data_IF_159222898051
#
_entry.id   IF_159222898051
#
_cell.length_a   1.000
_cell.length_b   1.000
_cell.length_c   1.000
_cell.angle_alpha   90.00
_cell.angle_beta   90.00
_cell.angle_gamma   90.00
#
_symmetry.space_group_name_H-M   'P 1'
#
loop_
_entity.id
_entity.type
_entity.pdbx_description
1 polymer ?
#
# COMPACT_ATOMS: atom_id res chain seq x y z
N UNK A 1 3.14 29.74 -22.42
CA UNK A 1 2.18 29.02 -22.53
C UNK A 1 2.05 28.26 -21.07
N UNK A 2 3.36 28.16 -20.46
CA UNK A 2 3.27 27.62 -18.82
C UNK A 2 2.41 28.15 -17.79
N UNK A 3 2.54 29.53 -18.24
CA UNK A 3 1.70 30.47 -17.09
C UNK A 3 0.08 30.58 -17.83
N UNK A 4 -0.42 29.92 -18.84
CA UNK A 4 -1.63 29.65 -19.16
C UNK A 4 -2.28 28.55 -18.73
N UNK A 5 -1.14 27.65 -18.43
CA UNK A 5 -1.62 26.03 -17.44
C UNK A 5 -1.72 26.33 -16.15
N UNK A 6 -0.91 27.08 -15.73
CA UNK A 6 -0.63 27.25 -14.17
C UNK A 6 -2.42 28.06 -13.83
N UNK A 7 -2.79 29.17 -14.54
CA UNK A 7 -4.32 29.61 -14.45
C UNK A 7 -5.36 28.98 -14.52
N UNK A 8 -5.46 27.90 -15.71
CA UNK A 8 -6.58 26.84 -15.91
C UNK A 8 -6.10 26.15 -14.55
N UNK A 9 -5.15 25.29 -14.10
CA UNK A 9 -5.31 24.54 -12.90
C UNK A 9 -5.68 25.13 -11.52
N UNK A 10 -5.72 26.49 -11.65
CA UNK A 10 -5.58 27.03 -10.54
C UNK A 10 -7.15 27.61 -10.48
N UNK A 11 -7.79 27.70 -11.91
CA UNK A 11 -9.59 28.23 -11.82
C UNK A 11 -10.13 26.51 -11.71
N UNK A 12 -9.57 25.92 -12.07
CA UNK A 12 -10.04 24.54 -12.08
C UNK A 12 -10.47 24.51 -10.49
N UNK A 13 -9.36 24.19 -9.35
CA UNK A 13 -9.21 23.47 -8.02
C UNK A 13 -10.49 24.82 -7.41
N UNK A 14 -10.28 25.95 -7.52
CA UNK A 14 -11.32 26.80 -7.11
C UNK A 14 -12.95 26.90 -7.42
N UNK A 15 -12.82 26.27 -8.87
CA UNK A 15 -14.33 25.93 -9.23
C UNK A 15 -14.89 24.71 -8.56
N UNK A 16 -13.51 23.91 -9.11
CA UNK A 16 -13.77 22.52 -7.84
C UNK A 16 -14.19 22.66 -6.51
N UNK A 17 -13.88 23.52 -5.58
CA UNK A 17 -13.95 23.59 -4.25
C UNK A 17 -15.14 23.81 -3.83
N UNK A 18 -15.89 25.08 -4.30
CA UNK A 18 -17.11 25.78 -4.98
C UNK A 18 -18.29 24.83 -5.39
N UNK A 19 -17.93 23.76 -5.90
CA UNK A 19 -18.69 22.89 -6.68
C UNK A 19 -18.95 21.94 -5.69
N UNK A 20 -17.99 21.01 -4.83
CA UNK A 20 -17.91 20.37 -4.13
C UNK A 20 -18.93 20.92 -2.56
N UNK A 21 -18.19 22.33 -2.27
CA UNK A 21 -19.30 22.81 -0.90
C UNK A 21 -20.35 22.63 -1.47
N UNK A 22 -21.11 23.63 -3.11
CA UNK A 22 -22.60 23.18 -2.87
C UNK A 22 -22.92 21.92 -3.45
N UNK A 23 -22.43 20.50 -3.39
CA UNK A 23 -23.16 19.30 -3.87
C UNK A 23 -22.95 18.72 -2.39
N UNK A 24 -22.16 19.10 -1.08
CA UNK A 24 -22.58 18.81 -0.29
C UNK A 24 -24.11 19.54 0.72
N UNK A 25 -24.28 21.18 0.47
CA UNK A 25 -25.16 21.69 0.30
C UNK A 25 -26.31 20.90 0.08
N UNK A 26 -26.15 20.37 -1.02
CA UNK A 26 -27.26 19.79 -1.38
C UNK A 26 -28.06 18.49 -1.55
N UNK A 27 -26.32 17.21 -0.85
CA UNK A 27 -26.99 16.41 -0.50
C UNK A 27 -27.71 15.87 0.64
N UNK A 28 -29.01 15.54 0.53
CA UNK A 28 -29.77 15.23 1.62
C UNK A 28 -28.95 14.25 1.87
N UNK A 29 -28.28 13.96 2.73
CA UNK A 29 -28.24 12.61 3.74
C UNK A 29 -28.92 12.34 5.18
N UNK A 30 -30.25 11.86 5.53
CA UNK A 30 -30.08 11.38 6.96
C UNK A 30 -29.26 10.83 7.76
N UNK A 31 -28.77 11.54 8.59
CA UNK A 31 -28.14 10.92 9.29
C UNK A 31 -28.46 9.72 10.46
N UNK A 32 -29.22 9.26 10.16
CA UNK A 32 -29.87 7.72 10.72
C UNK A 32 -29.52 6.74 9.16
N UNK A 33 -29.85 6.97 8.19
CA UNK A 33 -29.37 6.29 7.17
C UNK A 33 -28.01 6.30 7.08
N UNK A 34 -27.57 7.42 6.98
CA UNK A 34 -25.42 7.84 6.83
C UNK A 34 -24.92 6.97 7.83
N UNK A 35 -25.43 6.73 9.64
CA UNK A 35 -24.99 5.91 10.23
C UNK A 35 -25.02 4.26 9.98
N UNK A 36 -26.25 4.33 10.04
CA UNK A 36 -26.59 2.68 9.34
C UNK A 36 -25.69 2.15 8.50
N UNK A 37 -25.68 3.06 6.98
CA UNK A 37 -24.56 2.67 6.02
C UNK A 37 -23.41 2.54 6.79
N UNK A 38 -22.85 3.56 7.16
CA UNK A 38 -21.59 3.73 7.82
C UNK A 38 -21.32 2.16 8.79
N UNK A 39 -22.17 1.83 9.25
CA UNK A 39 -21.69 0.46 10.29
C UNK A 39 -22.02 -0.50 9.86
N UNK A 40 -22.95 -0.58 9.09
CA UNK A 40 -23.08 -1.93 7.74
C UNK A 40 -21.65 -1.87 6.24
N UNK A 41 -20.93 -0.44 5.95
CA UNK A 41 -20.01 -0.40 5.38
C UNK A 41 -18.46 -0.90 6.44
N UNK A 42 -19.04 -0.53 7.37
CA UNK A 42 -17.48 -0.52 8.05
C UNK A 42 -17.16 -2.14 8.40
N UNK A 43 -18.53 -2.73 8.60
CA UNK A 43 -18.05 -4.11 8.91
C UNK A 43 -17.92 -5.05 8.04
N UNK A 44 -18.61 -4.51 6.92
CA UNK A 44 -18.02 -5.30 5.56
C UNK A 44 -16.47 -4.93 5.07
N UNK A 45 -15.98 -4.32 5.19
CA UNK A 45 -14.57 -3.08 5.27
C UNK A 45 -13.47 -4.03 5.53
N UNK A 46 -13.88 -4.01 7.12
CA UNK A 46 -13.65 -4.95 7.83
C UNK A 46 -13.25 -6.24 8.29
N UNK A 47 -14.24 -7.39 7.43
CA UNK A 47 -13.84 -8.47 7.07
C UNK A 47 -13.37 -8.30 5.29
N UNK A 48 -13.54 -7.67 4.47
CA UNK A 48 -12.83 -7.72 3.26
C UNK A 48 -11.31 -7.33 3.14
N UNK A 49 -10.67 -6.03 4.12
CA UNK A 49 -9.95 -5.84 4.66
C UNK A 49 -9.06 -7.15 5.28
N UNK A 50 -9.34 -8.03 6.02
CA UNK A 50 -8.48 -9.05 6.80
C UNK A 50 -7.80 -10.04 5.44
N UNK A 51 -8.92 -10.00 5.04
CA UNK A 51 -8.56 -10.91 3.49
C UNK A 51 -7.78 -10.16 2.27
N UNK A 52 -7.68 -9.51 2.34
CA UNK A 52 -6.74 -8.56 1.08
C UNK A 52 -5.40 -8.74 1.66
N UNK A 53 -5.80 -8.11 2.94
CA UNK A 53 -4.38 -7.84 3.86
C UNK A 53 -3.60 -9.35 3.95
N UNK A 54 -4.41 -10.77 3.87
CA UNK A 54 -3.58 -12.06 4.20
C UNK A 54 -2.88 -12.34 2.64
N UNK A 55 -4.10 -11.66 1.70
CA UNK A 55 -3.23 -12.13 0.03
C UNK A 55 -2.40 -11.17 -0.03
N UNK A 56 -1.79 -10.25 0.45
CA UNK A 56 -0.95 -9.19 0.09
C UNK A 56 0.40 -9.60 0.95
N UNK A 57 0.54 -9.92 2.31
CA UNK A 57 1.11 -10.51 2.79
C UNK A 57 1.80 -11.80 2.34
N UNK A 58 0.65 -12.33 1.71
CA UNK A 58 1.55 -14.00 1.37
C UNK A 58 1.94 -14.05 -0.17
N UNK A 59 1.60 -12.92 -1.18
CA UNK A 59 2.17 -12.50 -2.35
C UNK A 59 3.14 -11.83 -2.18
N UNK A 60 3.53 -10.42 -1.09
CA UNK A 60 4.81 -10.53 -0.60
C UNK A 60 6.15 -11.13 -0.52
N UNK A 61 5.64 -12.21 0.66
CA UNK A 61 6.67 -13.68 1.00
C UNK A 61 7.27 -13.84 0.23
N UNK A 62 5.91 -14.29 -1.15
CA UNK A 62 6.19 -15.08 -2.42
C UNK A 62 7.63 -14.10 -3.33
N UNK A 63 7.22 -12.68 -3.95
CA UNK A 63 8.01 -12.19 -4.31
C UNK A 63 9.76 -11.79 -3.34
N UNK A 64 9.84 -11.68 -2.07
CA UNK A 64 10.69 -11.48 -1.63
C UNK A 64 11.54 -12.73 -1.59
N UNK A 65 10.70 -14.32 -1.60
CA UNK A 65 11.98 -14.82 -2.11
C UNK A 65 11.97 -14.97 -3.42
N UNK A 66 11.31 -15.03 -4.49
CA UNK A 66 12.17 -14.80 -5.65
C UNK A 66 13.04 -14.02 -5.79
N UNK A 67 13.09 -12.59 -5.36
CA UNK A 67 13.65 -11.52 -5.39
C UNK A 67 14.80 -12.10 -4.96
N UNK A 68 15.24 -13.05 -3.76
CA UNK A 68 16.46 -13.45 -2.95
C UNK A 68 17.29 -14.37 -4.00
N UNK A 69 16.86 -15.26 -4.43
CA UNK A 69 16.86 -16.50 -5.02
C UNK A 69 17.13 -15.34 -6.66
N UNK A 70 16.66 -14.96 -7.28
CA UNK A 70 17.43 -13.75 -8.41
C UNK A 70 18.53 -13.02 -7.94
N UNK A 71 18.87 -12.65 -6.77
CA UNK A 71 19.82 -11.63 -6.61
C UNK A 71 21.14 -12.58 -6.15
N UNK A 72 20.86 -13.61 -5.32
CA UNK A 72 21.86 -14.36 -5.18
C UNK A 72 22.21 -14.99 -6.50
N UNK A 73 21.68 -15.63 -7.46
CA UNK A 73 22.28 -16.00 -8.72
C UNK A 73 22.58 -15.02 -9.98
N UNK A 74 22.52 -13.84 -9.71
CA UNK A 74 22.84 -12.82 -9.89
C UNK A 74 24.63 -12.39 -9.46
N UNK A 75 24.50 -12.71 -7.98
CA UNK A 75 25.59 -12.28 -7.05
C UNK A 75 26.68 -13.67 -7.31
N UNK A 76 25.85 -14.64 -7.68
CA UNK A 76 27.00 -15.72 -7.74
C UNK A 76 27.80 -15.73 -9.37
N UNK A 77 26.81 -15.26 -10.13
CA UNK A 77 27.49 -15.56 -11.87
C UNK A 77 27.91 -14.12 -11.95
N UNK A 78 28.20 -13.22 -11.35
CA UNK A 78 28.75 -12.06 -11.74
C UNK A 78 29.56 -12.01 -11.23
N UNK A 79 31.24 -11.41 -12.35
CA UNK A 79 32.33 -11.87 -11.56
C UNK A 79 32.56 -10.15 -11.46
N UNK A 80 32.48 -9.16 -11.27
CA UNK A 80 32.59 -7.45 -10.72
C UNK A 80 31.82 -7.81 -9.90
N UNK A 81 30.91 -8.17 -9.03
CA UNK A 81 30.70 -7.61 -7.61
C UNK A 81 31.80 -8.54 -6.73
N UNK A 82 32.06 -7.77 -5.93
CA UNK A 82 32.81 -7.36 -5.21
C UNK A 82 32.60 -8.40 -3.71
N UNK A 83 33.36 -9.57 -3.45
CA UNK A 83 32.94 -9.90 -2.17
C UNK A 83 32.25 -9.57 -0.81
N UNK A 84 32.97 -8.18 -0.64
CA UNK A 84 32.22 -7.27 0.52
C UNK A 84 30.88 -6.81 -0.12
N UNK A 85 30.72 -6.62 -1.38
CA UNK A 85 28.94 -6.04 -2.09
C UNK A 85 28.60 -7.62 -1.98
N UNK A 86 28.67 -8.49 -2.13
CA UNK A 86 28.14 -10.09 -2.00
C UNK A 86 27.24 -9.78 -0.81
N UNK A 87 28.69 -10.30 0.33
CA UNK A 87 27.87 -10.12 1.83
C UNK A 87 27.20 -9.22 2.16
N UNK A 88 27.20 -7.98 1.86
CA UNK A 88 26.60 -6.84 2.72
C UNK A 88 25.00 -6.99 1.49
N UNK A 89 24.88 -7.64 0.25
CA UNK A 89 23.63 -7.52 -0.21
C UNK A 89 22.72 -8.45 0.29
N UNK A 90 23.48 -9.84 0.77
CA UNK A 90 23.14 -11.12 1.21
C UNK A 90 22.55 -10.83 2.46
N UNK A 91 23.16 -10.17 3.39
CA UNK A 91 22.68 -9.54 4.92
C UNK A 91 21.70 -9.05 4.54
N UNK A 92 21.65 -7.33 4.22
CA UNK A 92 20.67 -6.53 3.99
C UNK A 92 19.31 -7.42 3.55
N UNK A 93 19.10 -8.85 2.10
CA UNK A 93 18.48 -9.14 1.66
C UNK A 93 17.76 -10.08 3.29
N UNK A 94 18.70 -11.27 4.06
CA UNK A 94 18.38 -11.38 5.40
C UNK A 94 17.91 -10.91 6.25
N UNK A 95 17.87 -9.72 6.31
CA UNK A 95 17.28 -8.87 7.13
C UNK A 95 15.98 -7.94 6.65
N UNK A 96 15.67 -8.12 5.63
CA UNK A 96 14.81 -7.50 4.83
C UNK A 96 13.41 -8.79 4.97
N UNK A 97 14.03 -10.07 4.70
CA UNK A 97 13.23 -11.38 4.86
C UNK A 97 12.38 -11.50 6.22
N UNK A 98 13.64 -11.43 7.37
CA UNK A 98 13.29 -11.35 8.71
C UNK A 98 12.03 -10.37 9.21
N UNK A 99 12.13 -9.39 8.63
CA UNK A 99 10.87 -7.76 8.66
C UNK A 99 10.01 -8.41 7.98
N UNK A 100 10.16 -8.52 7.15
CA UNK A 100 8.69 -9.35 6.24
C UNK A 100 8.07 -10.23 7.61
N UNK A 101 8.48 -11.56 7.40
CA UNK A 101 8.28 -12.54 8.02
C UNK A 101 7.63 -12.08 9.69
N UNK A 102 8.64 -11.13 10.33
CA UNK A 102 8.24 -10.34 11.90
C UNK A 102 6.70 -9.60 11.70
N UNK A 103 6.42 -8.69 10.16
CA UNK A 103 5.46 -8.06 10.18
C UNK A 103 4.38 -9.12 9.69
N UNK A 104 4.73 -10.22 8.97
CA UNK A 104 3.50 -11.47 8.81
C UNK A 104 2.93 -11.65 10.09
N UNK A 105 4.02 -12.09 11.32
CA UNK A 105 3.47 -12.96 12.56
C UNK A 105 2.37 -11.83 13.05
N UNK A 106 2.88 -10.37 13.21
CA UNK A 106 2.43 -9.70 14.07
C UNK A 106 0.58 -9.13 12.70
N UNK A 107 0.87 -9.40 11.49
CA UNK A 107 -0.70 -9.29 10.75
C UNK A 107 -1.50 -10.46 11.46
N UNK A 108 -1.02 -11.48 11.00
CA UNK A 108 -1.89 -12.89 11.36
C UNK A 108 -2.11 -12.44 12.83
N UNK A 109 -1.40 -12.15 13.89
CA UNK A 109 -1.78 -12.32 15.48
C UNK A 109 -3.12 -11.04 15.48
N UNK A 110 -2.66 -9.96 14.82
CA UNK A 110 -3.45 -9.01 15.16
C UNK A 110 -5.13 -9.24 14.05
N UNK A 111 -4.95 -10.55 13.19
CA UNK A 111 -6.14 -10.52 12.46
C UNK A 111 -7.11 -12.35 13.38
N UNK A 112 -6.28 -12.36 14.65
CA UNK A 112 -6.67 -13.51 15.10
C UNK A 112 -6.90 -14.55 14.51
N UNK A 113 -5.40 -14.95 13.78
CA UNK A 113 -5.23 -16.49 13.20
C UNK A 113 -4.42 -17.10 13.96
#
# INVERSE_FOLDING_TARGET
>A
MENDYRKIAGAFLIGGLIGAAFALLYAPQSGRETRKKITKTARRIKKETIHAVEDAVDSINEFAGDVKERVSDIIERGRDLSEDAKKELLRNLEHGQKVIEKQRKRIAESLGM
#
